data_IF_629548013301
#
_entry.id   IF_629548013301
#
_cell.length_a   1.000
_cell.length_b   1.000
_cell.length_c   1.000
_cell.angle_alpha   90.00
_cell.angle_beta   90.00
_cell.angle_gamma   90.00
#
_symmetry.space_group_name_H-M   'P 1'
#
loop_
_entity.id
_entity.type
_entity.pdbx_description
1 polymer ?
#
# COMPACT_ATOMS: atom_id res chain seq x y z
N UNK A 1 6.87 29.58 -20.86
CA UNK A 1 6.94 29.01 -19.66
C UNK A 1 5.84 28.31 -19.68
N UNK A 2 5.97 27.17 -20.18
CA UNK A 2 5.18 25.72 -19.73
C UNK A 2 5.30 25.39 -18.29
N UNK A 3 3.90 25.46 -17.59
CA UNK A 3 4.23 24.93 -16.24
C UNK A 3 4.77 23.42 -16.46
N UNK A 4 5.48 23.09 -15.60
CA UNK A 4 6.01 21.85 -15.85
C UNK A 4 5.30 20.80 -15.63
N UNK A 5 4.96 19.56 -16.55
CA UNK A 5 4.54 18.32 -16.62
C UNK A 5 4.98 17.96 -15.40
N UNK A 6 4.12 18.07 -14.23
CA UNK A 6 4.12 17.31 -12.91
C UNK A 6 3.33 16.15 -13.52
N UNK A 7 4.24 14.72 -14.06
CA UNK A 7 3.53 13.75 -14.89
C UNK A 7 2.84 13.06 -13.69
N UNK A 8 1.77 13.07 -13.74
CA UNK A 8 0.27 12.47 -12.81
C UNK A 8 0.53 12.91 -11.21
N UNK A 9 -0.27 13.15 -10.41
CA UNK A 9 -0.03 13.27 -9.06
C UNK A 9 -0.24 12.33 -7.92
N UNK A 10 0.99 12.09 -8.17
CA UNK A 10 1.63 10.25 -7.39
C UNK A 10 1.80 10.93 -6.70
N UNK A 11 1.57 10.50 -4.93
CA UNK A 11 1.93 10.36 -3.70
C UNK A 11 2.92 9.08 -3.36
N UNK A 12 3.67 9.48 -2.19
CA UNK A 12 3.89 8.43 -1.22
C UNK A 12 3.50 7.71 -0.12
N UNK A 13 3.31 6.63 -0.80
CA UNK A 13 2.33 6.11 0.42
C UNK A 13 3.53 4.80 1.47
N UNK A 14 2.93 4.50 2.03
CA UNK A 14 3.64 3.63 3.40
C UNK A 14 2.73 2.44 3.25
N UNK A 15 2.82 1.18 3.12
CA UNK A 15 2.33 0.25 3.04
C UNK A 15 2.95 -0.98 4.29
N UNK A 16 2.02 -0.88 4.89
CA UNK A 16 2.23 -1.55 6.56
C UNK A 16 1.98 -2.83 6.89
N UNK A 17 2.33 -3.75 6.65
CA UNK A 17 2.17 -4.74 7.00
C UNK A 17 1.85 -5.35 8.54
N UNK A 18 0.88 -5.65 9.01
CA UNK A 18 0.53 -6.13 10.41
C UNK A 18 0.20 -7.64 10.53
N UNK A 19 0.85 -7.94 11.87
CA UNK A 19 0.46 -9.52 12.45
C UNK A 19 -0.86 -9.43 13.04
N UNK A 20 -0.82 -10.87 13.23
CA UNK A 20 -2.45 -10.78 14.00
C UNK A 20 -2.39 -10.48 15.28
N UNK A 21 -0.88 -10.06 16.23
CA UNK A 21 -0.85 -9.34 17.26
C UNK A 21 -1.18 -7.43 17.10
N UNK A 22 -0.97 -7.26 15.58
CA UNK A 22 -1.32 -6.03 15.77
C UNK A 22 -0.06 -5.43 15.37
N UNK A 23 1.18 -6.01 15.31
CA UNK A 23 2.49 -5.33 15.03
C UNK A 23 2.76 -5.10 13.90
N UNK A 24 3.27 -4.09 13.51
CA UNK A 24 3.87 -3.80 12.15
C UNK A 24 5.16 -5.19 12.05
N UNK A 25 4.96 -6.09 10.79
CA UNK A 25 6.02 -6.86 10.81
C UNK A 25 7.12 -6.38 9.37
N UNK A 26 6.27 -5.61 8.83
CA UNK A 26 6.96 -4.57 7.39
C UNK A 26 6.32 -3.79 7.12
N UNK A 27 7.63 -2.76 6.45
CA UNK A 27 7.14 -1.44 6.02
C UNK A 27 7.45 -1.03 4.78
N UNK A 28 7.03 -0.70 3.92
CA UNK A 28 7.32 -0.48 2.22
C UNK A 28 6.27 1.00 2.21
N UNK A 29 7.86 1.86 1.46
CA UNK A 29 6.73 3.10 0.94
C UNK A 29 6.81 2.95 -0.90
N UNK A 30 5.93 3.42 -1.41
CA UNK A 30 5.63 3.59 -2.75
C UNK A 30 5.05 4.34 -3.41
N UNK A 31 5.74 4.85 -4.38
CA UNK A 31 4.76 6.04 -5.24
C UNK A 31 3.53 5.63 -5.85
N UNK A 32 2.17 6.12 -5.57
CA UNK A 32 1.31 5.39 -6.35
C UNK A 32 0.14 6.61 -6.51
N UNK A 33 -0.21 7.06 -7.60
CA UNK A 33 -1.78 7.90 -7.93
C UNK A 33 -2.72 7.68 -6.69
N UNK A 34 -3.11 6.78 -6.03
CA UNK A 34 -4.09 6.30 -5.38
C UNK A 34 -3.47 4.73 -4.39
N UNK A 35 -4.18 4.96 -3.25
CA UNK A 35 -4.28 4.05 -2.20
C UNK A 35 -4.16 2.31 -2.66
N UNK A 36 -5.14 2.69 -3.63
CA UNK A 36 -5.59 1.38 -4.75
C UNK A 36 -4.09 0.87 -5.36
N UNK A 37 -3.86 1.78 -5.79
CA UNK A 37 -2.48 1.29 -6.65
C UNK A 37 -1.18 1.58 -5.96
N UNK A 38 -1.37 1.77 -4.87
CA UNK A 38 -0.35 1.66 -3.84
C UNK A 38 -0.63 0.12 -3.16
N UNK A 39 -1.26 -0.35 -3.22
CA UNK A 39 -1.84 -1.81 -2.69
C UNK A 39 -1.16 -2.66 -3.94
N UNK A 40 -1.58 -2.47 -5.10
CA UNK A 40 -1.49 -3.04 -6.14
C UNK A 40 0.17 -3.03 -6.73
N UNK A 41 0.96 -2.58 -6.21
CA UNK A 41 2.44 -2.25 -6.43
C UNK A 41 3.06 -3.23 -5.24
N UNK A 42 2.28 -3.45 -4.08
CA UNK A 42 3.37 -4.37 -2.99
C UNK A 42 2.74 -5.51 -3.92
N UNK A 43 3.52 -6.44 -4.32
CA UNK A 43 3.69 -7.97 -4.96
C UNK A 43 3.88 -8.58 -4.05
N UNK A 44 4.12 -8.63 -2.73
CA UNK A 44 4.92 -9.93 -1.48
C UNK A 44 4.12 -9.26 -0.36
N UNK A 45 3.60 -10.39 0.30
CA UNK A 45 4.15 -10.24 2.05
C UNK A 45 4.49 -10.91 2.74
N UNK A 46 4.83 -10.26 3.93
CA UNK A 46 5.51 -11.69 4.92
C UNK A 46 4.38 -12.44 5.42
N UNK A 47 4.73 -13.80 5.38
CA UNK A 47 3.62 -14.92 5.93
C UNK A 47 3.34 -14.68 7.24
N UNK A 48 3.76 -14.06 7.96
CA UNK A 48 3.21 -13.86 9.39
C UNK A 48 2.36 -12.44 8.75
N UNK A 49 1.78 -11.67 8.00
CA UNK A 49 1.26 -10.83 7.76
C UNK A 49 -0.41 -10.97 7.78
N UNK A 50 -1.01 -10.48 8.56
CA UNK A 50 -2.96 -10.89 8.76
C UNK A 50 -3.24 -9.94 8.17
N UNK A 51 -2.72 -8.14 8.23
CA UNK A 51 -3.64 -7.14 7.68
C UNK A 51 -2.16 -6.07 6.91
N UNK A 52 -2.95 -5.26 6.02
CA UNK A 52 -2.30 -5.02 5.25
C UNK A 52 -2.85 -3.23 5.47
N UNK A 53 -2.37 -2.08 6.14
CA UNK A 53 -2.07 -0.58 5.93
C UNK A 53 -1.67 -0.11 4.77
N UNK A 54 -2.53 0.62 4.08
CA UNK A 54 -1.89 1.45 3.12
C UNK A 54 -2.60 3.07 3.76
N UNK A 55 -1.21 3.78 4.31
CA UNK A 55 -0.66 5.15 4.89
C UNK A 55 -0.30 5.99 3.97
N UNK A 56 -1.39 7.37 3.91
CA UNK A 56 -0.28 8.51 2.97
C UNK A 56 -0.08 9.89 4.44
N UNK A 57 1.09 9.85 4.50
CA UNK A 57 1.65 11.41 5.29
C UNK A 57 1.03 10.68 6.95
N UNK A 58 0.92 9.47 7.48
CA UNK A 58 0.91 8.88 8.75
C UNK A 58 -0.45 8.47 8.85
N UNK A 59 -1.57 8.90 7.82
CA UNK A 59 -2.94 8.71 8.40
C UNK A 59 -3.49 7.45 7.47
N UNK A 60 -3.77 6.44 7.87
CA UNK A 60 -4.36 5.31 7.01
C UNK A 60 -5.72 5.43 5.96
N UNK A 61 -4.94 5.30 4.54
CA UNK A 61 -6.07 5.92 3.56
C UNK A 61 -6.95 4.51 2.94
N UNK A 62 -6.30 3.10 3.69
CA UNK A 62 -6.96 2.19 3.04
C UNK A 62 -6.45 0.69 3.79
N UNK A 63 -7.45 0.23 4.68
CA UNK A 63 -7.14 -0.96 5.50
C UNK A 63 -7.73 -2.56 4.70
N UNK A 64 -7.04 -3.35 4.74
CA UNK A 64 -7.66 -4.57 4.39
C UNK A 64 -7.02 -6.04 4.77
N UNK A 65 -7.88 -6.55 5.11
CA UNK A 65 -6.75 -8.08 5.11
C UNK A 65 -6.06 -8.61 4.55
N UNK A 66 -4.89 -9.06 4.24
CA UNK A 66 -3.74 -9.91 3.67
C UNK A 66 -4.60 -10.94 2.81
N UNK A 67 -5.90 -11.89 3.29
CA UNK A 67 -6.64 -12.41 2.44
C UNK A 67 -7.22 -11.65 0.90
N UNK A 68 -8.05 -10.44 1.54
CA UNK A 68 -8.56 -9.98 0.61
C UNK A 68 -7.76 -9.06 -0.80
N UNK A 69 -6.38 -8.72 0.08
CA UNK A 69 -5.27 -8.34 -0.91
C UNK A 69 -4.73 -9.31 -1.88
N UNK A 70 -4.63 -10.64 -1.28
CA UNK A 70 -4.11 -11.60 -2.28
C UNK A 70 -5.37 -11.63 -3.49
N UNK A 71 -6.29 -11.77 -2.79
CA UNK A 71 -7.63 -12.09 -3.93
C UNK A 71 -7.35 -11.23 -4.88
N UNK A 72 -7.12 -9.67 -4.34
CA UNK A 72 -7.31 -8.72 -5.35
C UNK A 72 -5.60 -8.54 -6.59
N UNK A 73 -4.82 -8.97 -5.84
CA UNK A 73 -3.42 -8.83 -6.49
C UNK A 73 -3.47 -10.32 -7.60
N UNK A 74 -3.81 -11.61 -7.29
CA UNK A 74 -3.90 -13.03 -8.01
C UNK A 74 -4.95 -12.47 -8.99
N UNK A 75 -5.93 -11.72 -9.36
CA UNK A 75 -6.38 -11.38 -10.69
C UNK A 75 -5.50 -10.17 -11.98
N UNK A 76 -4.10 -10.28 -11.38
CA UNK A 76 -3.51 -9.73 -12.50
C UNK A 76 -2.82 -11.43 -13.67
#
# INVERSE_FOLDING_TARGET
MYPESNPMGTKTYEIRQIDSGGSIVSELAVEAVSSDAAAKQLEDVNDATERIAVCLDGQAMNEMDVEHWRKRIRRR
#
